data_IF_557767884947
#
_entry.id   IF_557767884947
#
_cell.length_a   1.000
_cell.length_b   1.000
_cell.length_c   1.000
_cell.angle_alpha   90.00
_cell.angle_beta   90.00
_cell.angle_gamma   90.00
#
_symmetry.space_group_name_H-M   'P 1'
#
loop_
_entity.id
_entity.type
_entity.pdbx_description
1 polymer ?
#
# COMPACT_ATOMS: atom_id res chain seq x y z
N UNK A 1 -34.17 13.56 -19.69
CA UNK A 1 -33.66 14.09 -20.96
C UNK A 1 -32.80 14.82 -20.63
N UNK A 2 -31.79 16.14 -19.17
CA UNK A 2 -30.77 16.46 -19.04
C UNK A 2 -29.67 15.54 -18.30
N UNK A 3 -30.15 14.30 -18.23
CA UNK A 3 -29.31 13.25 -17.84
C UNK A 3 -28.60 12.56 -19.30
N UNK A 4 -29.26 12.73 -20.39
CA UNK A 4 -28.89 12.06 -21.61
C UNK A 4 -28.34 12.61 -22.84
N UNK A 5 -28.54 13.97 -22.73
CA UNK A 5 -27.95 15.54 -23.38
C UNK A 5 -26.65 15.62 -22.59
N UNK A 6 -26.10 15.59 -21.05
CA UNK A 6 -25.31 15.41 -20.74
C UNK A 6 -24.22 14.15 -21.11
N UNK A 7 -24.39 13.13 -21.33
CA UNK A 7 -23.72 12.12 -21.79
C UNK A 7 -23.74 11.99 -23.25
N UNK A 8 -24.50 12.47 -23.96
CA UNK A 8 -24.27 12.67 -25.28
C UNK A 8 -23.02 13.85 -25.28
N UNK A 9 -23.02 14.67 -24.97
CA UNK A 9 -21.92 16.02 -24.60
C UNK A 9 -20.81 15.32 -24.13
N UNK A 10 -20.74 14.57 -23.44
CA UNK A 10 -19.54 13.82 -23.09
C UNK A 10 -19.12 13.03 -24.06
N UNK A 11 -19.56 11.91 -24.53
CA UNK A 11 -19.49 10.92 -25.99
C UNK A 11 -18.80 12.29 -27.27
N UNK A 12 -19.69 13.19 -27.45
CA UNK A 12 -18.66 14.19 -28.67
C UNK A 12 -17.35 14.87 -27.96
N UNK A 13 -17.73 15.29 -26.70
CA UNK A 13 -16.01 15.82 -26.50
C UNK A 13 -15.07 14.74 -26.40
N UNK A 14 -15.31 13.08 -25.88
CA UNK A 14 -14.77 12.06 -25.64
C UNK A 14 -14.29 11.80 -27.48
N UNK A 15 -15.11 11.50 -28.32
CA UNK A 15 -14.16 11.33 -29.95
C UNK A 15 -13.91 12.33 -30.59
N UNK A 16 -14.06 13.71 -30.39
CA UNK A 16 -13.28 14.94 -30.67
C UNK A 16 -11.84 14.86 -30.07
N UNK A 17 -11.96 14.90 -28.82
CA UNK A 17 -10.48 14.24 -28.03
C UNK A 17 -9.69 13.05 -28.90
N UNK A 18 -10.54 12.15 -29.23
CA UNK A 18 -9.40 10.87 -29.56
C UNK A 18 -8.99 11.19 -30.52
N UNK A 19 -10.28 11.91 -31.95
CA UNK A 19 -9.46 11.76 -33.16
C UNK A 19 -8.24 13.11 -33.17
N UNK A 20 -8.35 14.58 -31.90
CA UNK A 20 -7.17 15.09 -31.74
C UNK A 20 -5.92 14.00 -31.47
N UNK A 21 -6.02 13.13 -30.37
CA UNK A 21 -4.88 12.32 -29.86
C UNK A 21 -4.56 11.22 -30.85
N UNK A 22 -4.74 11.06 -31.89
CA UNK A 22 -4.79 10.83 -33.05
C UNK A 22 -4.09 11.18 -34.28
N UNK A 23 -4.15 12.41 -34.59
CA UNK A 23 -3.97 13.45 -34.85
C UNK A 23 -2.37 13.64 -34.67
N UNK A 24 -2.00 13.06 -33.18
CA UNK A 24 -0.87 13.50 -32.37
C UNK A 24 -1.05 14.93 -31.37
N UNK A 25 -2.05 15.65 -31.51
CA UNK A 25 -1.98 16.58 -30.36
C UNK A 25 -1.86 16.74 -29.00
N UNK A 26 -1.36 17.09 -28.29
CA UNK A 26 -1.01 16.79 -26.88
C UNK A 26 -1.79 17.22 -26.37
N UNK A 27 -2.59 16.58 -25.60
CA UNK A 27 -4.18 16.70 -24.74
C UNK A 27 -3.90 17.37 -23.46
N UNK A 28 -3.17 17.45 -22.88
CA UNK A 28 -2.53 17.84 -21.83
C UNK A 28 -1.70 16.69 -21.04
N UNK A 29 -1.88 17.19 -19.58
CA UNK A 29 -0.52 16.06 -18.61
C UNK A 29 0.67 16.40 -18.37
N UNK A 30 1.67 16.27 -17.93
CA UNK A 30 2.63 16.54 -17.66
C UNK A 30 3.55 16.25 -19.00
N UNK A 31 3.94 16.86 -19.86
CA UNK A 31 5.25 16.74 -20.88
C UNK A 31 6.20 16.19 -20.39
N UNK A 32 7.01 15.09 -21.33
CA UNK A 32 8.20 14.44 -20.92
C UNK A 32 9.11 15.15 -20.84
N UNK A 33 10.54 15.01 -19.90
CA UNK A 33 11.41 15.98 -20.53
C UNK A 33 12.01 15.72 -22.07
N UNK A 34 13.01 16.86 -22.16
CA UNK A 34 13.36 16.91 -23.71
C UNK A 34 12.36 17.54 -24.87
N UNK A 35 11.00 17.83 -24.47
CA UNK A 35 10.06 18.13 -25.12
C UNK A 35 9.18 19.51 -24.58
N UNK A 36 8.76 20.27 -25.15
CA UNK A 36 7.91 20.96 -24.96
C UNK A 36 6.81 20.83 -25.95
N UNK A 37 5.34 22.02 -25.81
CA UNK A 37 3.90 21.89 -26.49
C UNK A 37 3.95 23.02 -27.65
N UNK A 38 4.08 22.82 -28.60
CA UNK A 38 4.60 24.40 -29.62
C UNK A 38 2.84 25.01 -29.07
N UNK A 39 2.71 26.39 -30.16
CA UNK A 39 1.86 26.74 -30.17
C UNK A 39 0.41 25.86 -30.68
N UNK A 40 0.54 25.12 -31.74
CA UNK A 40 -0.59 24.27 -32.42
C UNK A 40 -0.66 23.13 -31.77
N UNK A 41 -0.21 22.92 -30.60
CA UNK A 41 -0.35 21.75 -29.46
C UNK A 41 0.26 20.88 -29.91
N UNK A 42 1.54 20.35 -30.27
CA UNK A 42 2.11 19.26 -30.96
C UNK A 42 3.55 19.52 -29.83
N UNK A 43 4.30 17.88 -29.87
CA UNK A 43 5.47 18.17 -29.04
C UNK A 43 6.34 18.41 -30.15
N UNK A 44 7.50 19.39 -29.33
CA UNK A 44 8.54 19.77 -30.52
C UNK A 44 9.35 19.64 -29.70
N UNK A 45 10.74 19.10 -29.56
CA UNK A 45 11.92 19.16 -29.38
C UNK A 45 12.57 20.41 -28.72
N UNK A 46 12.75 20.22 -27.00
CA UNK A 46 12.97 21.54 -26.96
C UNK A 46 15.13 21.03 -26.12
N UNK A 47 16.12 21.63 -27.41
CA UNK A 47 17.43 21.12 -28.02
C UNK A 47 18.02 20.43 -26.39
N UNK A 48 17.73 22.30 -25.50
CA UNK A 48 18.72 22.41 -24.16
C UNK A 48 18.10 20.96 -23.39
N UNK A 49 17.16 20.24 -23.30
CA UNK A 49 16.41 19.53 -22.03
C UNK A 49 17.15 18.16 -23.15
N UNK A 50 17.08 18.45 -24.64
CA UNK A 50 17.40 16.76 -25.55
C UNK A 50 18.83 16.54 -25.41
N UNK A 51 19.73 17.54 -25.42
CA UNK A 51 21.29 17.15 -25.23
C UNK A 51 21.55 16.38 -23.73
N UNK A 52 20.86 16.77 -22.77
CA UNK A 52 20.84 15.75 -21.49
C UNK A 52 19.84 14.31 -21.55
N UNK A 53 19.12 14.49 -22.40
CA UNK A 53 18.39 12.66 -22.98
C UNK A 53 19.60 11.98 -23.95
N UNK A 54 19.93 12.55 -24.75
CA UNK A 54 21.02 12.13 -25.38
C UNK A 54 22.13 11.45 -24.16
N UNK A 55 22.87 12.60 -23.49
CA UNK A 55 23.63 12.35 -22.23
C UNK A 55 23.43 11.03 -21.70
N UNK A 56 22.10 11.37 -21.09
CA UNK A 56 21.97 9.94 -20.51
C UNK A 56 21.93 8.58 -20.92
N UNK A 57 21.44 8.72 -22.23
CA UNK A 57 21.47 7.21 -23.39
C UNK A 57 23.08 6.90 -23.53
N UNK A 58 23.92 7.73 -23.93
CA UNK A 58 25.15 7.64 -24.09
C UNK A 58 26.00 6.81 -22.80
N UNK A 59 25.66 7.50 -21.74
CA UNK A 59 25.94 7.07 -20.34
C UNK A 59 25.72 5.99 -20.11
N UNK A 60 24.04 5.56 -20.51
CA UNK A 60 23.44 4.15 -19.70
C UNK A 60 24.00 2.74 -20.91
N UNK A 61 24.14 3.12 -21.95
CA UNK A 61 24.82 2.00 -23.38
C UNK A 61 25.90 2.21 -23.64
N UNK A 62 26.64 3.04 -23.78
CA UNK A 62 28.37 2.94 -23.83
C UNK A 62 28.89 2.90 -22.78
N UNK A 63 28.71 3.85 -21.85
CA UNK A 63 29.93 3.95 -20.96
C UNK A 63 29.05 2.97 -19.77
N UNK A 64 27.95 2.06 -19.75
CA UNK A 64 27.55 1.76 -18.96
C UNK A 64 27.73 1.71 -17.26
N UNK A 65 26.84 2.94 -17.57
CA UNK A 65 26.62 3.81 -15.75
C UNK A 65 25.38 3.40 -15.49
N UNK A 66 25.50 3.29 -14.07
CA UNK A 66 23.90 2.78 -13.87
C UNK A 66 22.66 3.93 -13.55
N UNK A 67 21.64 3.49 -12.86
CA UNK A 67 20.76 4.36 -13.23
C UNK A 67 21.36 5.83 -11.56
N UNK A 68 21.62 5.25 -11.08
CA UNK A 68 22.44 5.58 -9.59
C UNK A 68 23.19 6.94 -9.99
N UNK A 69 24.03 6.37 -10.83
CA UNK A 69 25.96 7.19 -11.30
C UNK A 69 25.26 8.12 -11.82
N UNK A 70 24.56 7.98 -13.22
CA UNK A 70 23.51 9.11 -14.10
C UNK A 70 23.22 10.18 -13.14
N UNK A 71 22.30 9.47 -11.87
CA UNK A 71 21.31 10.47 -11.43
C UNK A 71 22.33 11.42 -10.61
N UNK A 72 23.76 10.76 -9.75
CA UNK A 72 24.72 11.46 -9.31
C UNK A 72 25.08 12.60 -10.13
N UNK A 73 25.93 12.00 -11.40
CA UNK A 73 26.66 12.79 -12.15
C UNK A 73 25.71 13.90 -12.81
N UNK A 74 24.67 14.05 -13.47
CA UNK A 74 23.46 14.86 -13.45
C UNK A 74 23.17 16.45 -12.34
N UNK A 75 23.50 15.38 -11.07
CA UNK A 75 23.06 16.14 -10.07
C UNK A 75 24.67 16.98 -8.96
N UNK A 76 25.64 16.69 -9.66
CA UNK A 76 27.33 17.28 -9.06
C UNK A 76 27.13 18.13 -10.51
N UNK A 77 26.76 18.42 -11.81
CA UNK A 77 26.68 19.22 -13.10
C UNK A 77 25.32 20.37 -12.33
N UNK A 78 24.79 19.95 -11.30
CA UNK A 78 23.54 20.89 -10.78
C UNK A 78 22.56 21.19 -12.41
N UNK A 79 22.77 19.91 -13.13
CA UNK A 79 21.44 20.36 -14.35
C UNK A 79 19.82 20.31 -13.53
N UNK A 80 19.26 21.05 -14.17
CA UNK A 80 17.79 21.25 -13.55
C UNK A 80 17.30 19.88 -13.46
N UNK A 81 16.26 19.31 -13.36
CA UNK A 81 15.17 18.47 -13.69
C UNK A 81 13.92 19.15 -14.19
N UNK A 82 13.92 20.37 -14.18
CA UNK A 82 13.03 21.32 -15.39
C UNK A 82 13.60 22.01 -15.90
N UNK A 83 13.65 22.56 -16.98
CA UNK A 83 14.46 23.79 -17.22
C UNK A 83 13.80 24.58 -17.32
N UNK A 84 12.11 24.52 -18.03
CA UNK A 84 11.05 25.82 -18.27
C UNK A 84 10.50 25.33 -17.73
N UNK A 85 10.41 25.26 -15.67
CA UNK A 85 8.82 25.08 -14.61
C UNK A 85 8.04 26.87 -15.47
N UNK A 86 8.18 27.60 -16.57
CA UNK A 86 6.75 28.22 -16.75
C UNK A 86 6.29 27.74 -17.60
N UNK A 87 6.84 27.12 -18.51
CA UNK A 87 5.88 26.28 -20.07
C UNK A 87 4.69 25.54 -19.87
N UNK A 88 3.75 25.39 -20.88
CA UNK A 88 2.92 24.88 -20.38
C UNK A 88 2.94 23.16 -20.60
N UNK A 89 2.41 22.50 -19.28
CA UNK A 89 2.49 21.01 -18.71
C UNK A 89 3.62 20.58 -18.23
N UNK A 90 4.64 21.64 -17.77
CA UNK A 90 5.29 20.85 -16.99
C UNK A 90 5.36 21.15 -15.45
N UNK A 91 6.04 20.08 -15.05
CA UNK A 91 5.31 20.03 -13.07
C UNK A 91 5.86 21.38 -12.16
N UNK A 92 4.86 21.82 -11.73
CA UNK A 92 5.04 23.15 -11.17
C UNK A 92 5.54 22.94 -9.11
N UNK A 93 4.89 22.01 -8.76
CA UNK A 93 4.35 21.88 -6.97
C UNK A 93 5.30 20.51 -7.19
N UNK A 94 6.21 20.08 -5.66
CA UNK A 94 6.82 18.71 -5.16
C UNK A 94 8.14 18.50 -6.37
N UNK A 95 8.87 19.66 -6.71
CA UNK A 95 9.72 19.01 -7.18
C UNK A 95 11.16 19.76 -6.22
N UNK A 96 12.23 18.28 -5.81
CA UNK A 96 13.33 18.42 -5.11
C UNK A 96 14.36 19.09 -5.90
N UNK A 97 14.32 19.28 -7.02
CA UNK A 97 15.21 20.20 -8.35
C UNK A 97 16.26 18.85 -8.67
N UNK A 98 16.41 17.88 -7.78
CA UNK A 98 17.70 16.97 -8.12
C UNK A 98 16.71 15.46 -8.89
N UNK A 99 17.85 15.28 -9.81
CA UNK A 99 17.66 13.87 -10.50
C UNK A 99 17.84 12.77 -9.51
N UNK A 100 16.40 12.03 -9.61
CA UNK A 100 16.50 10.35 -8.98
C UNK A 100 16.78 9.45 -10.44
N UNK A 101 17.07 8.42 -9.69
CA UNK A 101 17.20 7.37 -10.21
C UNK A 101 16.19 6.36 -10.96
N UNK A 102 15.16 6.75 -10.33
CA UNK A 102 13.78 6.28 -11.04
C UNK A 102 13.80 7.25 -12.40
N UNK A 103 14.21 8.93 -11.97
CA UNK A 103 13.18 9.61 -13.11
C UNK A 103 14.21 9.15 -14.51
N UNK A 104 15.34 8.62 -14.36
CA UNK A 104 16.50 8.07 -15.14
C UNK A 104 15.51 6.88 -15.67
N UNK A 105 15.39 6.19 -15.17
CA UNK A 105 14.61 5.20 -15.31
C UNK A 105 12.91 4.94 -16.06
N UNK A 106 12.50 6.20 -15.94
CA UNK A 106 11.70 6.27 -16.52
C UNK A 106 11.62 7.24 -18.37
N UNK A 107 12.96 7.83 -17.84
CA UNK A 107 13.58 8.47 -19.91
C UNK A 107 13.77 6.96 -20.03
N UNK A 108 14.74 6.59 -19.92
CA UNK A 108 14.82 5.09 -20.67
C UNK A 108 14.28 4.19 -21.10
N UNK A 109 13.08 4.34 -20.21
CA UNK A 109 11.77 2.82 -20.61
C UNK A 109 10.82 3.62 -21.68
N UNK A 110 10.63 4.79 -21.41
CA UNK A 110 9.90 5.57 -22.29
C UNK A 110 9.73 5.59 -23.80
N UNK A 111 9.10 4.72 -24.69
CA UNK A 111 9.03 4.54 -26.18
C UNK A 111 8.82 6.35 -26.79
N UNK A 112 8.45 7.27 -26.21
CA UNK A 112 8.51 8.70 -26.37
C UNK A 112 9.95 9.39 -26.90
N UNK A 113 10.75 8.67 -26.76
CA UNK A 113 12.11 9.47 -27.14
C UNK A 113 12.46 8.42 -28.30
N UNK A 114 11.86 7.20 -28.69
CA UNK A 114 12.26 6.79 -30.01
C UNK A 114 10.63 7.05 -30.83
N UNK A 115 10.25 8.22 -30.59
CA UNK A 115 9.38 8.88 -31.67
C UNK A 115 7.69 8.15 -31.53
N UNK A 116 7.61 7.45 -30.53
CA UNK A 116 6.38 6.68 -30.70
C UNK A 116 5.68 6.86 -28.88
N UNK A 117 4.91 7.63 -29.16
CA UNK A 117 3.81 8.37 -27.94
C UNK A 117 2.62 7.49 -27.24
N UNK A 118 2.42 6.80 -26.38
CA UNK A 118 1.29 6.03 -25.81
C UNK A 118 -0.10 7.35 -25.21
N UNK A 119 -0.80 7.09 -25.73
CA UNK A 119 -1.87 7.63 -24.56
C UNK A 119 -2.91 7.34 -24.60
N UNK A 120 -3.63 7.63 -23.33
CA UNK A 120 -4.38 6.44 -22.68
C UNK A 120 -4.21 5.39 -21.93
N UNK A 121 -2.90 4.90 -21.20
CA UNK A 121 -2.72 3.89 -20.66
C UNK A 121 -3.23 3.62 -19.53
N UNK A 122 -3.76 5.42 -18.68
CA UNK A 122 -4.35 5.02 -17.68
C UNK A 122 -5.77 5.96 -17.40
N UNK A 123 -6.35 5.81 -18.08
CA UNK A 123 -7.51 6.24 -18.33
C UNK A 123 -8.57 5.23 -17.81
N UNK A 124 -9.87 5.69 -17.24
CA UNK A 124 -10.94 4.79 -16.57
C UNK A 124 -11.60 4.14 -17.48
N UNK A 125 -11.89 5.09 -18.79
CA UNK A 125 -13.18 5.55 -19.76
C UNK A 125 -12.90 4.68 -21.36
N UNK A 126 -11.28 4.72 -21.25
CA UNK A 126 -10.55 4.21 -23.02
C UNK A 126 -10.12 3.15 -22.66
N UNK A 127 -10.95 1.66 -23.08
CA UNK A 127 -10.04 0.71 -23.26
C UNK A 127 -8.71 0.49 -24.76
N UNK A 128 -8.62 1.22 -25.68
CA UNK A 128 -7.77 0.84 -26.32
C UNK A 128 -6.20 2.44 -26.02
N UNK A 129 -5.75 2.03 -26.32
CA UNK A 129 -3.98 3.04 -26.27
C UNK A 129 -4.00 3.55 -27.51
N UNK A 130 -3.94 4.78 -27.14
CA UNK A 130 -3.66 5.44 -29.22
C UNK A 130 -1.82 5.76 -28.95
N UNK A 131 -1.62 5.04 -29.81
CA UNK A 131 -0.38 5.04 -30.09
C UNK A 131 -0.24 6.50 -31.10
N UNK A 132 0.73 7.66 -30.96
CA UNK A 132 0.97 8.53 -32.01
C UNK A 132 2.60 8.86 -31.95
N UNK A 133 2.81 9.48 -33.21
CA UNK A 133 3.66 9.49 -33.50
C UNK A 133 4.16 10.79 -33.22
N UNK A 134 5.96 11.59 -32.61
CA UNK A 134 6.36 12.78 -31.98
C UNK A 134 7.92 12.32 -32.05
N UNK A 135 8.51 13.75 -32.66
CA UNK A 135 9.57 13.60 -32.64
C UNK A 135 10.76 13.16 -31.77
N UNK A 136 11.22 12.22 -32.77
CA UNK A 136 12.36 12.03 -31.60
C UNK A 136 13.93 12.40 -31.61
N UNK A 137 14.42 11.89 -30.41
CA UNK A 137 15.35 12.30 -29.56
C UNK A 137 16.29 11.67 -29.58
N UNK A 138 15.85 10.28 -29.93
CA UNK A 138 16.83 9.21 -29.87
C UNK A 138 16.62 7.84 -31.10
N UNK A 139 17.81 7.79 -31.70
CA UNK A 139 17.35 6.32 -32.61
C UNK A 139 16.74 5.18 -32.06
N UNK A 140 15.99 4.55 -32.95
CA UNK A 140 15.31 3.42 -32.07
C UNK A 140 16.22 2.16 -31.67
N UNK A 141 17.68 1.86 -32.80
CA UNK A 141 18.82 1.00 -32.20
C UNK A 141 19.07 1.17 -30.93
N UNK A 142 19.36 2.93 -30.19
CA UNK A 142 20.24 3.27 -28.90
C UNK A 142 18.48 2.72 -27.80
N UNK A 143 18.08 3.29 -28.42
CA UNK A 143 16.37 2.61 -27.55
C UNK A 143 16.34 0.97 -27.51
N UNK A 144 16.86 0.58 -28.14
CA UNK A 144 16.24 -0.85 -28.36
C UNK A 144 17.65 -1.37 -26.97
N UNK A 145 18.87 -1.24 -27.45
CA UNK A 145 20.07 -1.34 -26.94
C UNK A 145 19.82 -0.65 -25.16
N UNK A 146 19.08 0.39 -24.49
CA UNK A 146 19.09 0.54 -23.72
C UNK A 146 17.92 -0.10 -22.65
N UNK A 147 17.02 -0.96 -23.95
CA UNK A 147 16.51 -2.38 -23.32
C UNK A 147 17.12 -3.11 -22.75
N UNK A 148 17.49 -3.65 -23.96
CA UNK A 148 18.08 -4.76 -23.99
C UNK A 148 19.20 -4.80 -22.29
N UNK A 149 19.72 -3.46 -22.14
CA UNK A 149 20.39 -3.30 -20.86
C UNK A 149 20.22 -3.64 -19.58
N UNK A 150 18.91 -2.86 -19.54
CA UNK A 150 18.01 -2.93 -18.73
C UNK A 150 17.43 -4.06 -18.24
N UNK A 151 17.17 -5.62 -19.52
CA UNK A 151 16.62 -6.42 -18.95
C UNK A 151 18.20 -7.11 -19.07
N UNK A 152 19.31 -7.30 -19.18
CA UNK A 152 20.32 -7.95 -18.50
C UNK A 152 20.45 -7.41 -17.04
N UNK A 153 20.80 -6.38 -16.82
CA UNK A 153 20.73 -5.63 -15.07
C UNK A 153 19.11 -6.06 -14.14
N UNK A 154 18.19 -6.49 -15.01
CA UNK A 154 17.23 -7.49 -14.11
C UNK A 154 17.79 -8.95 -14.07
N UNK A 155 18.05 -9.30 -15.04
CA UNK A 155 18.42 -10.25 -14.78
C UNK A 155 19.16 -11.08 -13.95
N UNK A 156 20.78 -9.89 -14.30
CA UNK A 156 21.64 -10.20 -13.34
C UNK A 156 21.65 -9.16 -12.26
N UNK A 157 20.44 -8.82 -11.46
CA UNK A 157 20.51 -8.09 -10.25
C UNK A 157 20.66 -9.27 -9.02
N UNK A 158 21.78 -9.11 -7.89
CA UNK A 158 22.07 -9.99 -6.93
C UNK A 158 20.65 -9.94 -6.24
N UNK A 159 20.05 -9.13 -6.46
CA UNK A 159 18.51 -9.30 -5.86
C UNK A 159 17.82 -10.25 -6.06
N UNK A 160 18.25 -11.10 -7.59
CA UNK A 160 17.12 -12.04 -8.07
C UNK A 160 18.17 -13.50 -7.85
N UNK A 161 19.40 -13.42 -7.54
CA UNK A 161 20.22 -14.49 -7.45
C UNK A 161 20.31 -15.21 -6.12
N UNK A 162 19.75 -15.71 -5.61
CA UNK A 162 19.21 -16.84 -4.16
C UNK A 162 20.36 -16.17 -2.79
N UNK A 163 19.77 -14.96 -2.55
CA UNK A 163 20.42 -14.47 -1.32
C UNK A 163 19.83 -15.24 0.19
N UNK A 164 20.51 -15.69 1.26
CA UNK A 164 19.82 -15.90 2.30
C UNK A 164 18.36 -14.89 2.55
N UNK A 165 17.57 -16.16 2.76
CA UNK A 165 16.23 -15.43 3.39
C UNK A 165 16.41 -14.94 4.82
N UNK A 166 15.90 -13.91 4.70
CA UNK A 166 15.82 -12.97 6.02
C UNK A 166 14.71 -12.85 6.64
N UNK A 167 14.34 -14.03 7.47
CA UNK A 167 13.64 -13.98 8.51
C UNK A 167 12.57 -12.51 8.91
N UNK A 168 13.22 -11.56 9.01
CA UNK A 168 12.69 -10.73 9.68
C UNK A 168 12.13 -9.54 7.99
N UNK A 169 12.50 -9.79 7.07
CA UNK A 169 12.51 -8.85 6.00
C UNK A 169 11.04 -8.27 6.52
N UNK A 170 10.53 -7.14 6.09
CA UNK A 170 9.42 -6.48 6.28
C UNK A 170 8.95 -6.06 7.82
N UNK A 171 8.87 -6.96 8.72
CA UNK A 171 8.79 -6.76 9.91
C UNK A 171 9.79 -5.34 10.83
N UNK A 172 10.99 -5.31 10.55
CA UNK A 172 11.89 -5.03 11.39
C UNK A 172 11.60 -2.96 10.93
N UNK A 173 11.30 -2.38 11.59
CA UNK A 173 11.57 -0.85 11.66
C UNK A 173 11.79 -0.20 12.46
N UNK A 174 12.43 0.92 12.04
CA UNK A 174 13.37 1.74 12.96
C UNK A 174 12.76 2.54 13.96
N UNK A 175 12.50 2.98 15.12
CA UNK A 175 12.11 3.69 16.17
C UNK A 175 12.14 4.80 15.83
N UNK A 176 13.54 5.43 15.06
CA UNK A 176 14.27 6.92 14.95
C UNK A 176 13.65 7.38 13.75
N UNK A 177 13.45 7.11 12.81
CA UNK A 177 13.51 7.37 11.17
C UNK A 177 12.17 6.40 10.56
N UNK A 178 11.45 5.75 11.57
CA UNK A 178 9.85 5.27 11.07
C UNK A 178 10.00 3.61 9.88
N UNK A 179 11.87 3.75 8.74
CA UNK A 179 12.03 3.08 7.83
C UNK A 179 11.83 1.77 7.99
N UNK A 180 12.25 0.89 7.24
CA UNK A 180 12.01 -0.68 7.60
C UNK A 180 13.78 -0.83 7.58
N UNK A 181 14.05 -2.05 8.14
CA UNK A 181 15.43 -2.44 7.85
C UNK A 181 15.38 -3.68 7.04
N UNK A 182 16.84 -3.61 5.97
CA UNK A 182 16.64 -4.38 4.47
C UNK A 182 18.59 -5.62 5.40
N UNK A 183 18.27 -6.74 5.27
CA UNK A 183 18.78 -7.81 5.11
C UNK A 183 19.76 -7.69 4.05
N UNK A 184 21.19 -7.44 4.15
CA UNK A 184 22.42 -7.51 3.46
C UNK A 184 23.12 -8.61 4.07
N UNK A 185 23.97 -9.34 2.98
CA UNK A 185 24.91 -10.24 3.08
C UNK A 185 26.70 -9.44 2.02
N UNK A 186 27.05 -9.56 3.62
CA UNK A 186 28.39 -8.85 2.93
C UNK A 186 29.46 -10.28 2.14
N UNK A 187 30.19 -9.82 1.38
CA UNK A 187 31.39 -10.89 1.29
C UNK A 187 32.36 -11.74 2.18
N UNK A 188 32.35 -10.78 3.42
CA UNK A 188 33.39 -11.06 4.53
C UNK A 188 32.15 -11.74 5.22
N UNK A 189 31.21 -12.84 5.41
CA UNK A 189 30.46 -13.32 6.34
C UNK A 189 29.74 -12.72 7.05
N UNK A 190 29.46 -11.63 7.41
CA UNK A 190 28.39 -11.32 8.28
C UNK A 190 27.04 -10.71 7.43
N UNK A 191 25.91 -11.08 7.63
CA UNK A 191 24.37 -10.99 7.24
C UNK A 191 24.02 -10.31 7.93
N UNK A 192 23.62 -8.86 7.98
CA UNK A 192 23.24 -7.89 9.01
C UNK A 192 21.86 -7.10 8.20
N UNK A 193 21.05 -6.89 9.29
CA UNK A 193 19.75 -5.94 9.24
C UNK A 193 20.36 -4.44 9.13
N UNK A 194 20.21 -3.39 7.94
CA UNK A 194 20.99 -2.25 7.81
C UNK A 194 19.38 -1.56 7.48
N UNK A 195 19.58 -0.20 8.51
CA UNK A 195 17.94 0.56 8.15
C UNK A 195 18.22 1.31 7.13
N UNK A 196 17.38 1.01 6.32
CA UNK A 196 16.69 1.52 4.72
C UNK A 196 16.93 3.22 4.34
N UNK A 197 17.43 3.80 5.37
CA UNK A 197 18.24 5.41 5.30
C UNK A 197 19.83 5.31 4.81
N UNK A 198 20.55 4.34 5.42
CA UNK A 198 22.03 4.05 5.23
C UNK A 198 22.28 3.49 4.03
N UNK A 199 21.26 2.99 3.30
CA UNK A 199 21.19 2.76 2.11
C UNK A 199 20.65 3.49 1.10
N UNK A 200 21.13 2.74 -0.31
CA UNK A 200 20.32 3.24 -1.39
C UNK A 200 20.41 4.31 -2.03
N UNK A 201 19.33 4.82 -2.43
CA UNK A 201 19.12 6.07 -3.36
C UNK A 201 19.44 7.38 -2.31
N UNK A 202 18.39 7.17 -1.56
CA UNK A 202 18.22 8.36 -0.22
C UNK A 202 19.76 9.05 0.41
N UNK A 203 20.55 7.86 0.59
CA UNK A 203 21.67 8.00 1.37
C UNK A 203 23.19 8.74 0.30
N UNK A 204 22.73 7.96 -1.07
CA UNK A 204 23.98 8.57 -2.23
C UNK A 204 23.60 9.91 -2.86
N UNK A 205 21.87 9.97 -2.89
CA UNK A 205 21.11 11.28 -4.18
C UNK A 205 21.22 12.10 -2.34
N UNK A 206 20.66 12.25 -1.34
CA UNK A 206 19.50 13.09 -0.65
C UNK A 206 20.63 13.18 0.47
N UNK A 207 22.09 12.52 1.35
CA UNK A 207 22.70 12.49 2.17
C UNK A 207 21.99 12.23 3.36
N UNK A 208 20.84 12.01 3.40
CA UNK A 208 19.92 11.49 4.64
C UNK A 208 20.79 9.76 5.26
N UNK A 209 21.12 10.49 6.55
CA UNK A 209 21.40 9.55 6.73
C UNK A 209 20.98 8.95 8.45
N UNK A 210 20.41 8.00 8.44
CA UNK A 210 19.90 7.48 9.98
C UNK A 210 21.17 6.63 11.05
N UNK A 211 21.34 7.31 12.40
CA UNK A 211 22.38 6.82 13.22
C UNK A 211 22.20 5.63 13.60
N UNK A 212 20.98 5.49 13.54
CA UNK A 212 20.65 3.89 14.34
C UNK A 212 21.82 2.31 14.02
N UNK A 213 21.56 1.82 15.05
CA UNK A 213 22.68 0.62 14.66
C UNK A 213 22.45 -0.74 13.86
N UNK A 214 23.89 -1.15 13.07
CA UNK A 214 23.28 -2.39 12.38
C UNK A 214 23.13 -3.53 13.51
N UNK A 215 22.14 -4.08 12.80
CA UNK A 215 21.81 -5.88 13.33
C UNK A 215 22.06 -7.21 12.90
N UNK A 216 22.94 -7.71 13.91
CA UNK A 216 23.18 -8.97 13.48
C UNK A 216 22.36 -9.81 12.58
N UNK A 217 21.84 -10.77 11.42
CA UNK A 217 21.02 -11.16 11.30
C UNK A 217 20.63 -12.63 12.21
N UNK A 218 21.66 -13.22 12.63
CA UNK A 218 22.10 -14.46 13.18
C UNK A 218 21.13 -14.71 14.47
N UNK A 219 21.89 -13.45 15.42
CA UNK A 219 21.39 -13.17 16.54
C UNK A 219 20.26 -12.60 16.36
N UNK A 220 19.81 -11.97 15.55
CA UNK A 220 18.55 -11.01 15.39
C UNK A 220 17.49 -11.82 15.61
N UNK A 221 17.28 -12.75 14.93
CA UNK A 221 16.33 -14.09 13.95
C UNK A 221 16.39 -15.02 14.98
N UNK A 222 17.50 -15.51 15.67
CA UNK A 222 17.44 -16.11 16.76
C UNK A 222 16.74 -16.16 17.74
N UNK A 223 17.21 -14.80 18.35
CA UNK A 223 16.25 -14.25 19.38
C UNK A 223 14.74 -13.87 19.62
N UNK A 224 14.30 -13.27 18.11
CA UNK A 224 12.96 -13.82 17.50
C UNK A 224 12.17 -14.84 17.37
N UNK A 225 12.94 -16.01 17.01
CA UNK A 225 12.71 -17.37 16.87
C UNK A 225 12.04 -18.35 18.50
N UNK A 226 12.85 -17.59 19.24
CA UNK A 226 13.18 -18.05 20.62
C UNK A 226 11.72 -17.50 20.95
N UNK A 227 11.51 -15.85 21.01
CA UNK A 227 10.59 -15.28 21.45
C UNK A 227 9.21 -16.33 21.01
N UNK A 228 8.86 -16.16 19.83
CA UNK A 228 8.22 -16.80 19.04
C UNK A 228 7.87 -18.30 19.16
N UNK A 229 8.68 -19.11 19.79
CA UNK A 229 8.68 -20.56 20.55
C UNK A 229 8.08 -20.23 21.96
N UNK A 230 8.35 -19.32 22.36
CA UNK A 230 7.63 -19.37 24.00
C UNK A 230 6.32 -18.81 23.74
N UNK A 231 5.92 -18.11 22.69
CA UNK A 231 4.19 -17.26 22.63
C UNK A 231 3.75 -18.89 21.68
N UNK A 232 4.69 -19.69 21.50
CA UNK A 232 3.39 -20.84 20.97
C UNK A 232 3.27 -21.73 21.99
N UNK A 233 4.50 -21.87 22.92
CA UNK A 233 4.02 -22.60 24.07
C UNK A 233 2.90 -22.12 25.13
N UNK A 234 3.06 -20.92 25.24
CA UNK A 234 2.12 -20.21 26.34
C UNK A 234 0.90 -19.60 25.75
N UNK A 235 0.50 -19.71 24.55
CA UNK A 235 -0.59 -19.07 24.00
C UNK A 235 -1.97 -18.64 24.58
N UNK A 236 -2.26 -19.66 25.05
CA UNK A 236 -3.04 -19.38 26.45
C UNK A 236 -3.35 -18.73 27.31
N UNK A 237 -1.75 -18.57 27.96
CA UNK A 237 -1.45 -17.06 28.73
C UNK A 237 -1.62 -15.61 28.06
N UNK A 238 -0.70 -15.74 26.80
CA UNK A 238 -0.45 -14.39 26.19
C UNK A 238 -1.36 -13.85 25.14
N UNK A 239 -2.43 -14.65 25.32
CA UNK A 239 -3.94 -14.15 24.41
C UNK A 239 -4.65 -13.79 25.70
N UNK A 240 -4.48 -12.93 26.72
CA UNK A 240 -5.53 -12.34 27.46
C UNK A 240 -7.15 -11.84 26.44
N UNK A 241 -6.59 -11.47 25.59
CA UNK A 241 -7.84 -11.11 24.99
C UNK A 241 -8.81 -11.90 24.02
N UNK A 242 -8.23 -13.31 24.11
CA UNK A 242 -9.60 -14.14 24.33
C UNK A 242 -10.32 -14.49 25.41
N UNK A 243 -9.57 -14.13 26.59
CA UNK A 243 -10.87 -13.90 27.90
C UNK A 243 -11.22 -12.56 27.40
N UNK A 244 -10.92 -11.35 27.65
CA UNK A 244 -11.71 -10.09 27.12
C UNK A 244 -12.69 -10.33 26.10
N UNK A 245 -12.41 -11.29 25.00
CA UNK A 245 -13.82 -11.32 24.31
C UNK A 245 -14.22 -11.82 24.60
N UNK A 246 -13.97 -12.93 25.37
CA UNK A 246 -15.19 -13.84 25.73
C UNK A 246 -16.18 -12.91 26.89
N UNK A 247 -15.18 -12.20 27.71
CA UNK A 247 -16.28 -11.40 28.72
C UNK A 247 -16.97 -10.84 27.79
N UNK A 248 -16.22 -9.60 26.90
CA UNK A 248 -17.08 -8.79 25.89
C UNK A 248 -18.16 -9.53 25.29
N UNK A 249 -17.72 -10.98 24.84
CA UNK A 249 -18.98 -11.14 24.16
C UNK A 249 -19.91 -12.00 25.22
N UNK A 250 -19.82 -12.21 26.31
CA UNK A 250 -20.65 -12.27 27.34
C UNK A 250 -21.91 -11.24 27.48
N UNK A 251 -21.27 -9.65 28.02
CA UNK A 251 -21.99 -8.73 28.03
C UNK A 251 -22.93 -8.45 26.41
N UNK A 252 -22.54 -9.08 25.36
CA UNK A 252 -23.07 -8.69 24.05
C UNK A 252 -24.44 -9.54 24.19
N UNK A 253 -24.18 -10.89 24.38
CA UNK A 253 -24.66 -11.95 24.40
C UNK A 253 -25.96 -11.69 25.87
N UNK A 254 -25.55 -10.89 27.30
CA UNK A 254 -26.39 -10.48 27.37
C UNK A 254 -27.61 -8.94 27.09
N UNK A 255 -26.88 -8.50 26.18
CA UNK A 255 -26.97 -7.46 25.90
C UNK A 255 -28.46 -7.79 24.62
N UNK A 256 -27.80 -9.06 23.68
CA UNK A 256 -28.68 -9.30 23.01
C UNK A 256 -29.86 -10.36 23.22
N UNK A 257 -29.84 -10.72 25.00
CA UNK A 257 -31.03 -11.43 25.44
C UNK A 257 -31.84 -10.11 25.93
N UNK A 258 -31.28 -9.42 26.17
CA UNK A 258 -32.45 -8.03 26.79
C UNK A 258 -33.24 -7.66 25.39
N UNK A 259 -32.47 -7.28 24.39
CA UNK A 259 -32.84 -6.50 23.01
C UNK A 259 -33.77 -7.60 22.25
N UNK A 260 -33.79 -9.08 22.37
CA UNK A 260 -34.75 -9.72 22.05
C UNK A 260 -36.12 -10.03 23.19
N UNK A 261 -35.96 -9.71 24.24
CA UNK A 261 -36.87 -9.49 25.47
C UNK A 261 -37.61 -8.79 24.99
N UNK A 262 -36.99 -7.07 24.98
CA UNK A 262 -37.57 -5.81 24.66
C UNK A 262 -38.72 -5.80 23.15
N UNK A 263 -38.16 -6.70 21.82
CA UNK A 263 -38.42 -7.10 20.77
C UNK A 263 -40.25 -7.99 21.25
N UNK A 264 -40.24 -8.99 21.80
CA UNK A 264 -41.29 -9.84 22.41
C UNK A 264 -42.23 -8.78 23.16
N UNK A 265 -41.94 -8.05 23.76
CA UNK A 265 -42.16 -7.37 24.63
C UNK A 265 -43.35 -6.68 24.01
N UNK A 266 -42.82 -5.83 22.89
CA UNK A 266 -43.26 -5.30 21.42
C UNK A 266 -45.03 -6.01 20.76
N UNK A 267 -44.94 -7.32 20.67
CA UNK A 267 -45.77 -8.33 20.47
C UNK A 267 -46.96 -7.74 21.85
N UNK A 268 -46.20 -8.28 23.19
CA UNK A 268 -47.79 -8.24 24.47
C UNK A 268 -48.36 -6.65 24.20
N UNK A 269 -47.45 -5.42 23.42
CA UNK A 269 -48.11 -4.00 23.48
C UNK A 269 -49.32 -4.28 22.18
N UNK A 270 -48.69 -4.53 21.05
CA UNK A 270 -49.78 -4.96 19.95
C UNK A 270 -50.62 -5.95 20.90
N UNK A 271 -50.89 -6.86 21.71
CA UNK A 271 -51.99 -7.28 21.69
C UNK A 271 -52.69 -6.53 22.62
N UNK A 272 -52.59 -5.96 23.61
CA UNK A 272 -53.32 -4.47 24.24
C UNK A 272 -53.75 -3.62 23.50
N UNK A 273 -52.92 -2.98 22.02
CA UNK A 273 -53.44 -2.56 21.31
C UNK A 273 -55.06 -2.68 20.61
N UNK A 274 -55.06 -3.95 20.64
CA UNK A 274 -55.72 -4.97 19.53
C UNK A 274 -56.91 -5.26 20.67
N UNK A 275 -57.04 -5.24 22.20
CA UNK A 275 -57.71 -5.72 22.86
C UNK A 275 -58.60 -4.74 23.61
N UNK A 276 -57.85 -3.20 23.69
CA UNK A 276 -58.65 -1.87 23.71
C UNK A 276 -59.54 -1.77 22.30
N UNK A 277 -59.03 -2.00 21.21
CA UNK A 277 -60.01 -1.85 20.11
C UNK A 277 -61.21 -2.69 20.11
N UNK A 278 -61.41 -4.11 20.53
CA UNK A 278 -62.16 -4.68 20.69
C UNK A 278 -63.06 -4.03 22.04
N UNK A 279 -62.57 -3.49 22.73
CA UNK A 279 -63.96 -2.75 23.40
C UNK A 279 -64.49 -1.29 23.18
N UNK A 280 -64.26 -0.80 22.15
CA UNK A 280 -64.52 0.14 21.57
C UNK A 280 -64.00 1.73 22.14
N UNK A 281 -62.82 1.17 22.58
CA UNK A 281 -62.52 2.47 23.57
C UNK A 281 -61.32 3.27 22.55
N UNK A 282 -60.82 3.11 21.21
CA UNK A 282 -59.98 3.82 20.64
C UNK A 282 -60.73 3.49 19.10
N UNK A 283 -60.21 4.42 18.23
CA UNK A 283 -60.54 4.43 16.80
C UNK A 283 -59.80 3.64 15.81
N UNK A 284 -60.43 3.22 14.52
CA UNK A 284 -59.73 2.67 13.49
C UNK A 284 -58.27 2.96 12.73
N UNK A 285 -58.50 4.22 12.99
CA UNK A 285 -57.01 5.58 12.42
C UNK A 285 -55.93 5.33 13.60
N UNK A 286 -56.86 5.58 15.10
CA UNK A 286 -55.36 5.33 15.60
C UNK A 286 -54.78 3.78 16.20
N UNK A 287 -55.47 3.19 16.01
CA UNK A 287 -55.07 1.34 15.61
C UNK A 287 -54.00 1.37 14.56
N UNK A 288 -54.25 2.05 13.48
CA UNK A 288 -53.36 1.69 12.10
C UNK A 288 -52.10 2.37 12.17
N UNK A 289 -52.06 4.00 13.59
CA UNK A 289 -50.86 4.24 13.18
C UNK A 289 -50.10 3.83 14.38
N UNK A 290 -50.51 3.05 15.54
CA UNK A 290 -49.85 2.42 16.35
C UNK A 290 -49.05 1.17 16.19
N UNK A 291 -49.45 0.24 15.63
CA UNK A 291 -49.47 -0.88 14.71
C UNK A 291 -48.39 -0.80 13.90
N UNK A 292 -48.14 0.27 12.83
CA UNK A 292 -47.73 0.72 12.50
C UNK A 292 -46.05 1.29 12.78
N UNK A 293 -46.23 2.23 13.58
CA UNK A 293 -45.36 2.55 14.58
C UNK A 293 -44.24 1.56 15.24
N UNK A 294 -44.98 0.08 16.27
CA UNK A 294 -44.47 -0.41 16.51
C UNK A 294 -44.17 -1.73 15.26
N UNK A 295 -44.46 -1.80 14.30
CA UNK A 295 -43.91 -2.46 13.04
C UNK A 295 -42.59 -2.13 13.06
N UNK A 296 -42.66 -0.61 12.34
CA UNK A 296 -41.14 0.17 12.70
C UNK A 296 -40.50 0.00 13.63
N UNK A 297 -40.46 -0.25 14.92
CA UNK A 297 -39.83 -0.50 15.78
C UNK A 297 -39.45 -1.66 16.02
N UNK A 298 -39.95 -2.34 15.74
CA UNK A 298 -39.41 -4.20 15.37
C UNK A 298 -38.62 -4.48 14.55
N UNK A 299 -39.25 -3.68 13.48
CA UNK A 299 -37.97 -3.78 12.32
C UNK A 299 -36.42 -3.03 12.72
N UNK A 300 -36.25 -2.09 13.39
CA UNK A 300 -35.31 -1.39 13.04
C UNK A 300 -34.69 -2.29 14.80
N UNK A 301 -35.23 -2.92 15.50
CA UNK A 301 -34.57 -3.87 16.79
C UNK A 301 -34.16 -5.26 16.03
N UNK A 302 -35.58 -5.69 14.99
CA UNK A 302 -34.35 -7.14 14.56
C UNK A 302 -33.32 -6.88 13.67
N UNK A 303 -33.21 -5.44 13.30
CA UNK A 303 -32.18 -4.74 12.43
C UNK A 303 -30.77 -4.90 12.93
N UNK A 304 -31.26 -4.65 14.34
CA UNK A 304 -30.31 -4.56 15.46
C UNK A 304 -29.60 -5.82 16.12
N UNK A 305 -30.52 -6.81 16.19
CA UNK A 305 -30.12 -8.12 16.20
C UNK A 305 -29.21 -8.73 15.52
N UNK A 306 -29.71 -8.81 14.59
CA UNK A 306 -28.83 -9.47 13.49
C UNK A 306 -27.31 -8.96 13.15
N UNK A 307 -27.40 -7.95 13.19
CA UNK A 307 -25.94 -6.97 12.93
C UNK A 307 -25.35 -8.20 14.23
N UNK A 308 -25.72 -7.78 15.43
CA UNK A 308 -24.99 -8.32 16.60
C UNK A 308 -24.62 -9.80 16.90
N UNK A 309 -25.80 -10.28 15.95
CA UNK A 309 -25.34 -11.93 16.13
C UNK A 309 -24.27 -12.22 14.78
N UNK A 310 -24.51 -11.79 13.92
CA UNK A 310 -23.63 -11.95 12.95
C UNK A 310 -22.53 -11.75 13.38
N UNK A 311 -22.60 -10.08 14.08
CA UNK A 311 -20.51 -9.78 14.56
C UNK A 311 -20.31 -11.03 15.74
N UNK A 312 -20.93 -11.63 16.32
CA UNK A 312 -20.66 -12.80 17.01
C UNK A 312 -20.12 -13.87 16.11
N UNK A 313 -20.75 -14.66 15.49
CA UNK A 313 -20.71 -15.72 14.62
C UNK A 313 -19.19 -15.54 13.94
N UNK A 314 -18.79 -13.88 13.49
CA UNK A 314 -17.87 -14.17 12.62
C UNK A 314 -16.77 -13.97 13.51
N UNK A 315 -16.96 -13.34 15.36
CA UNK A 315 -15.98 -12.95 15.35
C UNK A 315 -15.40 -14.70 16.56
N UNK A 316 -16.39 -15.27 16.21
CA UNK A 316 -16.25 -16.74 17.02
C UNK A 316 -15.50 -17.44 16.00
N UNK A 317 -15.53 -17.55 14.57
CA UNK A 317 -15.16 -18.30 13.15
C UNK A 317 -13.57 -17.76 13.42
N UNK A 318 -13.13 -16.89 13.30
CA UNK A 318 -12.06 -16.22 13.42
C UNK A 318 -11.33 -16.12 14.84
N UNK A 319 -12.10 -16.64 15.48
CA UNK A 319 -11.23 -17.21 16.83
C UNK A 319 -10.60 -18.87 16.71
N UNK A 320 -12.21 -19.36 16.00
CA UNK A 320 -11.39 -20.90 15.63
C UNK A 320 -10.36 -21.17 15.09
N UNK A 321 -10.19 -20.17 14.03
CA UNK A 321 -9.32 -20.35 12.59
C UNK A 321 -8.00 -20.19 13.50
N UNK A 322 -7.98 -19.11 13.85
CA UNK A 322 -6.89 -18.78 14.91
C UNK A 322 -6.20 -19.79 15.62
N UNK A 323 -6.91 -20.27 16.28
CA UNK A 323 -6.91 -21.79 17.32
C UNK A 323 -5.77 -22.88 16.68
N UNK A 324 -6.58 -23.47 15.34
CA UNK A 324 -6.64 -24.35 14.88
C UNK A 324 -4.97 -24.09 14.08
N UNK A 325 -5.16 -22.71 13.67
CA UNK A 325 -3.92 -22.45 12.65
C UNK A 325 -2.50 -22.39 13.88
N UNK A 326 -2.81 -22.22 15.38
CA UNK A 326 -1.87 -22.00 15.88
C UNK A 326 -1.16 -23.55 16.44
N UNK A 327 -2.56 -24.03 16.60
CA UNK A 327 -1.94 -25.35 17.14
C UNK A 327 -1.42 -26.50 15.91
N UNK A 328 -1.35 -26.34 14.32
CA UNK A 328 -0.96 -26.51 13.23
C UNK A 328 0.76 -26.01 13.80
N UNK A 329 1.03 -25.01 13.75
CA UNK A 329 2.13 -24.33 13.88
C UNK A 329 2.84 -24.92 15.30
N UNK A 330 2.20 -25.39 16.19
CA UNK A 330 2.59 -25.93 17.40
C UNK A 330 3.58 -27.25 16.81
N UNK A 331 2.84 -28.19 16.27
CA UNK A 331 3.51 -29.31 15.64
C UNK A 331 4.59 -28.89 14.61
N UNK A 332 4.82 -28.15 14.02
CA UNK A 332 5.40 -27.91 13.19
C UNK A 332 6.64 -27.46 13.59
N UNK A 333 6.71 -27.18 14.56
CA UNK A 333 7.97 -26.56 15.49
C UNK A 333 9.14 -26.85 15.50
N UNK A 334 9.06 -28.21 15.40
CA UNK A 334 10.63 -29.48 15.73
C UNK A 334 11.71 -28.93 14.72
N UNK A 335 10.89 -29.24 13.02
CA UNK A 335 11.60 -29.46 12.02
C UNK A 335 10.63 -28.72 10.75
N UNK A 336 11.66 -27.27 11.08
CA UNK A 336 10.89 -26.16 10.03
C UNK A 336 11.71 -25.72 9.27
N UNK A 337 11.46 -25.12 7.94
CA UNK A 337 12.17 -24.45 6.68
C UNK A 337 12.30 -23.41 7.26
N UNK A 338 13.02 -22.65 6.54
CA UNK A 338 13.33 -21.22 6.81
C UNK A 338 12.18 -20.24 6.40
N UNK A 339 11.66 -21.05 5.00
CA UNK A 339 10.21 -20.22 4.35
C UNK A 339 9.33 -20.46 5.86
N UNK A 340 9.09 -21.25 6.05
CA UNK A 340 8.21 -21.91 7.38
C UNK A 340 8.22 -20.81 8.34
N UNK A 341 9.68 -20.76 8.72
CA UNK A 341 9.59 -19.98 9.91
C UNK A 341 9.56 -18.57 9.29
N UNK A 342 9.83 -17.85 8.26
CA UNK A 342 9.72 -16.76 8.27
C UNK A 342 7.84 -16.24 7.88
N UNK A 343 6.84 -17.39 7.38
CA UNK A 343 5.67 -17.38 7.60
C UNK A 343 5.31 -17.22 8.68
N UNK A 344 5.42 -18.17 10.05
CA UNK A 344 5.04 -18.31 11.50
C UNK A 344 5.17 -16.64 11.91
N UNK A 345 6.72 -16.54 12.11
CA UNK A 345 6.80 -15.27 11.98
C UNK A 345 6.14 -14.07 11.78
N UNK A 346 5.94 -13.67 10.20
CA UNK A 346 4.90 -12.58 9.91
C UNK A 346 3.22 -12.98 10.51
N UNK A 347 3.02 -14.18 10.39
CA UNK A 347 1.50 -14.15 11.00
C UNK A 347 1.65 -13.90 12.72
N UNK A 348 2.28 -13.97 13.72
CA UNK A 348 2.49 -13.98 14.89
C UNK A 348 3.37 -12.17 15.12
N UNK A 349 3.94 -11.70 14.29
CA UNK A 349 4.18 -10.53 14.70
C UNK A 349 4.04 -9.68 13.47
N UNK A 350 3.90 -8.31 13.97
CA UNK A 350 2.93 -7.53 13.57
C UNK A 350 4.58 -6.66 12.67
N UNK A 351 5.08 -5.98 13.19
CA UNK A 351 6.68 -5.53 13.91
C UNK A 351 7.41 -5.22 14.56
N UNK A 352 8.28 -5.22 14.60
CA UNK A 352 9.73 -4.87 15.58
C UNK A 352 10.11 -3.78 15.23
N UNK A 353 10.40 -2.77 16.36
CA UNK A 353 10.67 -1.60 16.89
C UNK A 353 11.84 -1.93 17.05
N UNK A 354 13.20 -1.17 16.45
CA UNK A 354 14.49 -1.44 16.66
C UNK A 354 15.12 0.02 16.95
N UNK A 355 15.81 0.34 18.38
CA UNK A 355 16.32 1.11 18.40
C UNK A 355 17.72 1.17 19.08
N UNK A 356 18.71 1.81 19.64
CA UNK A 356 19.95 1.65 20.21
C UNK A 356 19.95 2.81 21.66
N UNK A 357 20.48 2.00 23.02
CA UNK A 357 20.58 3.40 24.06
C UNK A 357 22.20 2.88 23.91
N UNK A 358 22.72 4.00 24.75
CA UNK A 358 24.31 4.73 24.96
C UNK A 358 24.53 3.89 26.21
N UNK A 359 24.97 2.92 26.87
CA UNK A 359 25.70 2.28 27.67
C UNK A 359 27.35 2.40 27.59
N UNK A 360 27.84 2.87 28.53
CA UNK A 360 29.63 2.85 28.64
C UNK A 360 29.82 3.27 26.98
N UNK A 361 29.80 4.20 26.43
CA UNK A 361 29.95 4.90 25.15
C UNK A 361 30.16 3.65 23.85
N UNK A 362 29.29 2.46 24.33
CA UNK A 362 28.49 1.39 23.09
C UNK A 362 27.19 1.45 22.90
N UNK A 363 27.04 1.72 21.69
CA UNK A 363 25.09 1.33 20.80
C UNK A 363 25.06 -0.26 21.71
N UNK A 364 23.97 0.28 22.78
CA UNK A 364 23.14 -1.56 22.58
C UNK A 364 22.11 -2.02 22.20
N UNK A 365 21.76 -2.94 21.51
CA UNK A 365 20.26 -2.52 20.64
C UNK A 365 19.38 -3.32 21.58
N UNK A 366 17.74 -2.28 21.35
CA UNK A 366 16.83 -2.11 22.15
C UNK A 366 16.03 -2.73 20.87
N UNK A 367 14.57 -3.86 21.41
CA UNK A 367 14.32 -4.35 20.58
C UNK A 367 12.41 -4.06 21.37
N UNK A 368 11.77 -3.94 20.08
CA UNK A 368 10.44 -3.88 20.91
C UNK A 368 9.28 -4.45 19.98
N UNK A 369 9.27 -5.78 20.10
CA UNK A 369 8.27 -6.61 19.20
C UNK A 369 6.92 -6.36 19.68
N UNK A 370 6.66 -6.19 18.67
CA UNK A 370 4.40 -5.77 18.69
C UNK A 370 3.96 -7.04 18.04
N UNK A 371 3.20 -8.08 18.78
CA UNK A 371 2.82 -8.95 18.05
C UNK A 371 1.10 -8.90 17.36
N UNK A 372 0.88 -9.50 16.28
CA UNK A 372 0.18 -9.43 15.33
C UNK A 372 -0.91 -10.48 16.07
N UNK A 373 -1.65 -10.27 16.77
CA UNK A 373 -3.06 -10.79 17.09
C UNK A 373 -3.46 -9.74 16.42
N UNK A 374 -4.02 -10.54 15.32
CA UNK A 374 -5.07 -10.07 14.54
C UNK A 374 -6.63 -10.60 14.93
N UNK A 375 -6.40 -10.03 16.22
CA UNK A 375 -7.65 -10.17 17.00
C UNK A 375 -7.82 -8.49 17.59
N UNK A 376 -7.67 -7.56 16.38
CA UNK A 376 -7.98 -6.23 16.79
C UNK A 376 -9.57 -6.20 16.44
N UNK A 377 -10.54 -6.46 17.67
CA UNK A 377 -11.48 -5.93 18.00
C UNK A 377 -11.66 -4.58 18.39
N UNK A 378 -11.10 -3.80 17.75
CA UNK A 378 -11.02 -2.55 17.50
C UNK A 378 -12.55 -2.48 16.55
N UNK A 379 -13.47 -2.57 17.84
CA UNK A 379 -14.75 -1.83 17.44
C UNK A 379 -15.42 -0.39 18.27
N UNK A 380 -13.79 0.06 18.87
CA UNK A 380 -13.41 1.59 18.88
C UNK A 380 -13.23 2.48 18.03
N UNK A 381 -14.02 3.08 16.90
CA UNK A 381 -13.79 4.07 16.08
C UNK A 381 -15.17 3.99 15.17
N UNK A 382 -16.29 4.54 16.04
CA UNK A 382 -17.53 5.00 15.36
C UNK A 382 -18.64 4.77 16.07
N UNK A 383 -18.94 6.33 16.91
CA UNK A 383 -20.02 6.40 17.62
C UNK A 383 -19.64 7.62 18.88
N UNK A 384 -19.02 8.40 18.09
CA UNK A 384 -19.69 9.61 18.55
C UNK A 384 -20.52 10.50 18.42
#
# INVERSE_FOLDING_TARGET
MAELERNNILDRMFLGATRAAKKGKWLGGIVPYGYEVNADGYLQINEEEAKVVKEIYNLYVNKNYTSIDISMYLNSLNIPTNSFRNSKGKRRKGLTGKWRHNSILRILSSSTYKGIHEYGKRGTRRKETISRNVPAIIDEEIWNKAQIQKQKNNYCNPRNCHKRTYLLSGILKCERCGRNFQGVSYKDKSSVYVCATKRGDKKRILGETCDNINVNAEVMEETMWSLVKQILLNYEKVIPSLNKSKISSNEKKKNLLKLKEEFNKKDKEKDKILTLFRKDLISEDDVEKEIKAIKDEKNRLNKLILQIENNLVNCQEKLNSFTETIIEYKKSIVNCSREKKKEIIKYLIKEVLVNFKIENGRKELVIKPTLNFNVNFNVYKDMD
#
